data_IF_259715946616
#
_entry.id   IF_259715946616
#
_cell.length_a   1.000
_cell.length_b   1.000
_cell.length_c   1.000
_cell.angle_alpha   90.00
_cell.angle_beta   90.00
_cell.angle_gamma   90.00
#
_symmetry.space_group_name_H-M   'P 1'
#
loop_
_entity.id
_entity.type
_entity.pdbx_description
1 polymer ?
#
# COMPACT_ATOMS: atom_id res chain seq x y z
N UNK A 1 -5.81 -13.74 1.42
CA UNK A 1 -6.28 -12.48 0.82
C UNK A 1 -5.72 -11.86 -0.13
N UNK A 2 -5.57 -11.34 -1.30
CA UNK A 2 -4.89 -10.84 -2.41
C UNK A 2 -4.00 -9.52 -1.77
N UNK A 3 -3.35 -9.89 -1.06
CA UNK A 3 -2.36 -8.62 -0.90
C UNK A 3 -1.92 -9.24 1.22
N UNK A 4 -0.21 -8.07 1.10
CA UNK A 4 0.23 -8.75 2.08
C UNK A 4 -0.11 -7.57 3.06
N UNK A 5 0.47 -7.78 4.50
CA UNK A 5 1.33 -6.72 5.65
C UNK A 5 1.91 -6.31 5.83
N UNK A 6 2.57 -4.89 5.95
CA UNK A 6 3.79 -4.33 6.26
C UNK A 6 3.17 -4.07 7.75
N UNK A 7 3.82 -4.55 8.86
CA UNK A 7 3.82 -4.04 10.31
C UNK A 7 4.50 -2.82 10.22
N UNK A 8 4.11 -1.24 10.48
CA UNK A 8 5.18 -0.23 10.63
C UNK A 8 5.42 -0.05 12.51
N UNK A 9 4.51 -0.59 12.86
CA UNK A 9 4.40 -0.37 14.97
C UNK A 9 3.69 0.52 15.17
N UNK A 10 4.70 1.87 16.01
CA UNK A 10 3.96 2.84 16.38
C UNK A 10 4.54 4.05 15.61
N UNK A 11 3.51 4.36 14.66
CA UNK A 11 4.00 6.07 14.30
C UNK A 11 3.73 7.34 14.76
N UNK A 12 4.26 8.02 14.86
CA UNK A 12 4.03 9.46 15.14
C UNK A 12 3.49 10.54 13.98
N UNK A 13 2.50 10.92 13.73
CA UNK A 13 1.80 11.48 13.13
C UNK A 13 2.70 12.75 12.28
N UNK A 14 2.13 13.55 11.71
CA UNK A 14 2.51 14.82 11.67
C UNK A 14 1.88 15.86 12.45
N UNK A 15 0.16 15.68 12.78
CA UNK A 15 -0.20 15.81 14.23
C UNK A 15 0.44 16.21 15.23
N UNK A 16 1.30 15.25 15.65
CA UNK A 16 1.72 14.68 16.60
C UNK A 16 1.46 13.51 17.69
N UNK A 17 0.55 13.05 16.97
CA UNK A 17 -0.49 12.20 17.46
C UNK A 17 -0.03 10.85 17.15
N UNK A 18 0.23 9.69 18.31
CA UNK A 18 0.67 8.33 17.81
C UNK A 18 -0.43 7.24 17.18
N UNK A 19 0.10 7.24 16.39
CA UNK A 19 -0.78 5.78 15.23
C UNK A 19 -0.01 4.77 15.88
N UNK A 20 -0.91 4.01 16.66
CA UNK A 20 -0.27 2.40 17.48
C UNK A 20 -0.44 1.32 16.28
N UNK A 21 0.52 0.56 16.37
CA UNK A 21 0.29 -0.52 15.69
C UNK A 21 0.07 -0.41 14.46
N UNK A 22 0.48 0.51 13.54
CA UNK A 22 0.25 0.44 12.58
C UNK A 22 0.61 -0.34 11.24
N UNK A 23 -0.25 -0.09 10.49
CA UNK A 23 0.03 -1.33 9.36
C UNK A 23 -0.01 -0.50 8.01
N UNK A 24 0.55 -1.21 6.79
CA UNK A 24 0.39 -0.79 5.54
C UNK A 24 -0.37 -2.17 5.04
N UNK A 25 -1.39 -2.07 4.08
CA UNK A 25 -2.01 -3.25 3.47
C UNK A 25 -1.30 -3.17 1.87
N UNK A 26 -0.31 -4.13 1.14
CA UNK A 26 0.22 -3.64 0.25
C UNK A 26 0.00 -5.01 -1.13
N UNK A 27 0.12 -4.99 -2.43
CA UNK A 27 0.48 -5.91 -3.40
C UNK A 27 1.41 -5.63 -4.40
N UNK A 28 2.42 -6.38 -4.81
CA UNK A 28 3.33 -6.33 -5.34
C UNK A 28 3.35 -6.92 -6.94
N UNK A 29 3.83 -6.23 -7.92
CA UNK A 29 3.55 -6.77 -9.50
C UNK A 29 4.74 -7.29 -9.96
N UNK A 30 5.12 -7.94 -10.71
CA UNK A 30 6.70 -8.64 -11.66
C UNK A 30 7.57 -8.58 -10.32
N UNK A 31 8.66 -8.60 -10.66
CA UNK A 31 10.14 -9.16 -10.25
C UNK A 31 10.96 -7.77 -10.18
N UNK A 32 11.31 -7.97 -8.55
CA UNK A 32 12.66 -6.94 -8.45
C UNK A 32 13.80 -7.62 -8.65
N UNK A 33 14.54 -6.78 -9.41
CA UNK A 33 15.54 -7.06 -9.76
C UNK A 33 17.12 -7.11 -9.03
N UNK A 34 18.05 -7.54 -9.66
CA UNK A 34 19.08 -7.83 -8.61
C UNK A 34 19.73 -6.36 -7.75
N UNK A 35 19.66 -5.18 -9.15
CA UNK A 35 20.22 -4.16 -8.49
C UNK A 35 18.98 -3.31 -7.88
N UNK A 36 18.09 -3.43 -7.54
CA UNK A 36 16.66 -3.32 -6.88
C UNK A 36 16.11 -1.81 -7.45
N UNK A 37 16.39 -1.69 -8.65
CA UNK A 37 16.66 -0.18 -9.57
C UNK A 37 15.15 -0.51 -10.38
N UNK A 38 14.47 -1.38 -10.61
CA UNK A 38 13.23 -1.48 -11.62
C UNK A 38 11.99 -0.98 -10.52
N UNK A 39 12.00 -0.31 -9.46
CA UNK A 39 10.84 -0.55 -8.36
C UNK A 39 9.83 0.70 -9.00
N UNK A 40 8.36 0.56 -8.82
CA UNK A 40 7.43 1.85 -9.02
C UNK A 40 6.79 1.34 -7.88
N UNK A 41 6.46 2.76 -7.16
CA UNK A 41 5.71 3.02 -6.02
C UNK A 41 4.34 3.99 -6.61
N UNK A 42 2.73 2.76 -6.06
CA UNK A 42 1.90 3.12 -7.05
C UNK A 42 0.75 3.43 -5.73
N UNK A 43 1.03 4.41 -5.45
CA UNK A 43 -0.37 4.60 -4.25
C UNK A 43 -2.07 4.77 -4.53
N UNK A 44 -2.87 3.85 -3.91
CA UNK A 44 -4.37 3.91 -4.25
C UNK A 44 -4.71 5.66 -4.22
N UNK A 45 -5.83 5.64 -4.46
CA UNK A 45 -6.47 7.29 -4.46
C UNK A 45 -7.58 7.25 -3.55
N UNK A 46 -8.29 8.42 -3.57
CA UNK A 46 -9.54 8.09 -2.44
C UNK A 46 -10.84 6.85 -2.80
N UNK A 47 -11.34 5.91 -2.03
CA UNK A 47 -12.44 4.95 -2.61
C UNK A 47 -11.14 3.81 -2.93
N UNK A 48 -10.04 3.84 -3.13
CA UNK A 48 -9.09 3.07 -4.14
C UNK A 48 -8.75 2.10 -2.77
N UNK A 49 -8.51 0.75 -3.23
CA UNK A 49 -7.44 -0.35 -3.48
C UNK A 49 -6.65 -0.46 -4.51
N UNK A 50 -5.78 -1.31 -3.75
CA UNK A 50 -4.57 -1.89 -4.79
C UNK A 50 -5.26 -2.62 -5.69
N UNK A 51 -6.55 -3.49 -6.39
CA UNK A 51 -7.03 -3.51 -7.28
C UNK A 51 -7.62 -2.67 -8.08
N UNK A 52 -8.00 -1.52 -7.57
CA UNK A 52 -8.34 -0.58 -8.49
C UNK A 52 -7.14 0.10 -9.64
N UNK A 53 -6.27 0.05 -9.16
CA UNK A 53 -4.75 0.39 -9.39
C UNK A 53 -4.14 -0.56 -10.42
N UNK A 54 -4.87 -2.21 -10.41
CA UNK A 54 -4.68 -2.85 -11.72
C UNK A 54 -4.65 -2.43 -12.85
N UNK A 55 -5.74 -1.51 -13.25
CA UNK A 55 -6.24 -1.02 -14.35
C UNK A 55 -5.12 -0.01 -14.69
N UNK A 56 -3.95 0.49 -14.03
CA UNK A 56 -3.15 1.85 -14.57
C UNK A 56 -1.43 0.83 -15.06
N UNK A 57 -1.87 -0.68 -14.85
CA UNK A 57 -0.11 -1.08 -15.43
C UNK A 57 -0.79 -2.31 -16.31
N UNK A 58 0.44 -3.19 -16.92
CA UNK A 58 -0.14 -4.23 -18.15
C UNK A 58 1.13 -4.61 -18.85
N UNK A 59 0.91 -5.75 -19.41
CA UNK A 59 2.26 -5.76 -20.64
C UNK A 59 2.08 -4.94 -22.06
N UNK A 60 3.25 -4.59 -22.04
CA UNK A 60 3.48 -3.76 -23.21
C UNK A 60 2.94 -2.20 -22.71
N UNK A 61 2.19 -1.99 -21.71
CA UNK A 61 1.91 -0.59 -21.32
C UNK A 61 3.11 0.32 -20.49
N UNK A 62 2.87 1.81 -20.75
CA UNK A 62 3.68 2.70 -19.52
C UNK A 62 4.50 1.84 -18.69
N UNK A 63 3.48 1.51 -17.81
CA UNK A 63 3.83 0.61 -16.52
C UNK A 63 3.81 -0.95 -16.28
N UNK A 64 4.67 -1.47 -17.09
CA UNK A 64 4.79 -3.02 -17.34
C UNK A 64 5.22 -3.88 -16.47
N UNK A 65 4.49 -5.13 -15.95
CA UNK A 65 5.11 -5.55 -14.99
C UNK A 65 6.17 -6.80 -15.15
N UNK A 66 6.26 -6.89 -16.66
CA UNK A 66 7.54 -7.43 -17.61
C UNK A 66 8.85 -6.96 -16.86
N UNK A 67 9.01 -6.04 -16.86
CA UNK A 67 9.48 -4.65 -16.72
C UNK A 67 10.20 -4.12 -15.09
N UNK A 68 9.05 -4.03 -14.80
CA UNK A 68 9.09 -3.44 -13.27
C UNK A 68 8.54 -3.99 -12.29
N UNK A 69 9.06 -3.82 -11.39
CA UNK A 69 8.69 -4.24 -9.79
C UNK A 69 7.83 -2.95 -9.34
N UNK A 70 6.29 -3.49 -9.44
CA UNK A 70 5.55 -2.74 -9.01
C UNK A 70 4.70 -2.95 -7.13
N UNK A 71 4.78 -1.82 -6.81
CA UNK A 71 4.34 -1.89 -5.47
C UNK A 71 2.83 -1.33 -5.61
N UNK A 72 2.04 -1.23 -5.20
CA UNK A 72 0.82 -1.19 -4.72
C UNK A 72 0.14 -1.07 -4.11
N UNK A 73 0.52 0.29 -3.03
CA UNK A 73 0.27 0.71 -1.68
C UNK A 73 -0.99 1.27 -1.01
N UNK A 74 -1.52 0.47 -0.33
CA UNK A 74 -3.31 1.11 0.38
C UNK A 74 -3.24 2.01 1.28
N UNK A 75 -3.34 2.92 1.04
CA UNK A 75 -3.89 4.26 1.88
C UNK A 75 -3.92 3.97 3.36
N UNK A 76 -3.44 4.61 4.53
CA UNK A 76 -4.37 4.66 5.64
C UNK A 76 -5.76 5.56 5.50
N UNK A 77 -6.51 4.77 6.41
CA UNK A 77 -8.17 5.10 6.33
C UNK A 77 -8.73 4.62 5.28
N UNK A 78 -8.00 3.88 4.38
CA UNK A 78 -8.62 2.84 3.10
C UNK A 78 -9.49 1.54 3.83
N UNK A 79 -9.64 1.24 4.91
CA UNK A 79 -10.32 0.10 5.36
C UNK A 79 -9.31 -1.12 5.21
N UNK A 80 -8.11 -1.20 4.20
CA UNK A 80 -7.37 -2.17 4.54
C UNK A 80 -6.17 -1.79 5.18
N UNK A 81 -5.46 -0.92 5.02
CA UNK A 81 -4.58 -0.17 6.03
C UNK A 81 -4.72 -0.39 7.30
N UNK A 82 -3.80 0.59 8.30
CA UNK A 82 -5.00 1.14 9.50
C UNK A 82 -6.02 1.95 8.96
N UNK A 83 -6.87 2.14 9.76
CA UNK A 83 -8.12 3.06 9.20
C UNK A 83 -9.06 2.49 10.80
N UNK A 84 -9.68 3.58 11.14
CA UNK A 84 -10.69 3.73 11.93
C UNK A 84 -11.53 2.44 12.12
N UNK A 85 -12.27 1.63 10.54
CA UNK A 85 -13.05 0.41 10.76
C UNK A 85 -12.42 -1.05 10.95
N UNK A 86 -10.74 -0.68 11.56
CA UNK A 86 -9.78 -1.73 11.82
C UNK A 86 -8.70 -1.88 12.36
N UNK A 87 -9.51 -0.52 13.44
CA UNK A 87 -8.50 -0.12 15.05
C UNK A 87 -9.21 -0.80 16.28
N UNK A 88 -7.84 -0.44 17.19
CA UNK A 88 -8.59 -0.83 18.24
C UNK A 88 -9.46 0.86 19.48
N UNK A 89 -10.05 0.81 20.26
CA UNK A 89 -10.16 2.31 20.83
C UNK A 89 -8.65 3.04 21.43
N UNK A 90 -8.43 3.91 21.06
CA UNK A 90 -9.45 5.02 20.72
C UNK A 90 -9.26 5.94 19.64
N UNK A 91 -8.73 4.94 18.92
CA UNK A 91 -8.32 4.69 16.85
C UNK A 91 -9.15 4.77 15.95
N UNK A 92 -10.17 3.86 16.56
CA UNK A 92 -11.52 3.53 15.75
C UNK A 92 -12.30 4.31 15.07
N UNK A 93 -12.44 5.87 15.64
CA UNK A 93 -13.19 6.76 15.14
C UNK A 93 -14.35 6.89 16.18
#
# INVERSE_FOLDING_TARGET
>A
MDYEVFKLGDVKLLSGVILRSAKLAYKTYGTLNADGNNVIVLPTFYTGTHKRNEGFFGPGRAIDPQKYFIISINLFGNGLSSSPSNALPPQDG
#
